data_IF_462955498108
#
_entry.id   IF_462955498108
#
_cell.length_a   1.000
_cell.length_b   1.000
_cell.length_c   1.000
_cell.angle_alpha   90.00
_cell.angle_beta   90.00
_cell.angle_gamma   90.00
#
_symmetry.space_group_name_H-M   'P 1'
#
loop_
_entity.id
_entity.type
_entity.pdbx_description
1 polymer ?
#
# COMPACT_ATOMS: atom_id res chain seq x y z
N UNK A 1 9.87 18.17 -60.67
CA UNK A 1 9.92 18.46 -59.62
C UNK A 1 10.44 17.36 -58.14
N UNK A 2 11.13 18.35 -57.64
CA UNK A 2 12.64 17.79 -56.80
C UNK A 2 12.09 17.27 -55.38
N UNK A 3 11.51 16.56 -54.78
CA UNK A 3 11.12 16.92 -53.02
C UNK A 3 12.83 16.83 -52.28
N UNK A 4 12.44 18.35 -51.70
CA UNK A 4 13.79 18.76 -50.81
C UNK A 4 13.29 17.95 -49.60
N UNK A 5 14.15 16.98 -48.79
CA UNK A 5 14.05 16.31 -47.55
C UNK A 5 14.62 16.91 -46.58
N UNK A 6 13.70 17.01 -45.64
CA UNK A 6 13.74 17.74 -44.54
C UNK A 6 14.58 16.77 -43.70
N UNK A 7 15.28 16.85 -43.13
CA UNK A 7 16.38 16.25 -42.17
C UNK A 7 15.84 16.81 -41.00
N UNK A 8 14.97 15.79 -39.96
CA UNK A 8 14.48 15.96 -38.76
C UNK A 8 15.75 16.00 -38.17
N UNK A 9 15.83 17.24 -37.28
CA UNK A 9 16.64 17.21 -36.57
C UNK A 9 17.41 16.03 -35.56
N UNK A 10 18.47 15.63 -34.99
CA UNK A 10 18.85 14.74 -34.13
C UNK A 10 18.66 14.96 -32.60
N UNK A 11 18.28 16.03 -32.49
CA UNK A 11 17.96 16.86 -30.88
C UNK A 11 16.31 16.04 -30.66
N UNK A 12 15.28 16.35 -31.87
CA UNK A 12 14.34 15.12 -31.01
C UNK A 12 14.44 13.28 -31.22
N UNK A 13 15.15 13.10 -31.77
CA UNK A 13 15.39 11.68 -31.42
C UNK A 13 15.76 11.42 -29.95
N UNK A 14 16.97 12.10 -29.48
CA UNK A 14 17.28 12.03 -28.01
C UNK A 14 16.16 12.63 -26.98
N UNK A 15 15.48 13.48 -27.15
CA UNK A 15 14.27 13.35 -26.26
C UNK A 15 13.08 12.82 -25.92
N UNK A 16 13.20 11.45 -27.09
CA UNK A 16 12.56 10.47 -27.21
C UNK A 16 12.80 9.24 -26.28
N UNK A 17 14.08 9.12 -26.58
CA UNK A 17 14.92 8.57 -25.38
C UNK A 17 14.79 8.40 -24.07
N UNK A 18 15.08 9.74 -23.87
CA UNK A 18 14.79 10.12 -21.99
C UNK A 18 13.05 9.73 -21.55
N UNK A 19 12.38 9.85 -22.27
CA UNK A 19 11.41 9.37 -21.83
C UNK A 19 10.64 8.15 -21.37
N UNK A 20 11.36 7.01 -21.97
CA UNK A 20 11.49 5.66 -22.08
C UNK A 20 11.67 4.99 -20.82
N UNK A 21 12.65 5.64 -19.64
CA UNK A 21 13.34 5.10 -18.80
C UNK A 21 12.92 5.56 -17.14
N UNK A 22 11.34 5.89 -17.03
CA UNK A 22 10.45 5.85 -15.89
C UNK A 22 9.50 4.74 -15.44
N UNK A 23 9.74 3.67 -16.15
CA UNK A 23 9.26 2.50 -15.59
C UNK A 23 9.61 2.23 -14.14
N UNK A 24 9.12 2.65 -13.36
CA UNK A 24 9.34 2.31 -11.96
C UNK A 24 9.17 0.48 -11.95
N UNK A 25 10.28 -0.19 -11.87
CA UNK A 25 10.39 -1.58 -12.01
C UNK A 25 10.51 -1.69 -10.29
N UNK A 26 9.26 -2.13 -9.97
CA UNK A 26 9.23 -2.75 -8.76
C UNK A 26 9.87 -3.95 -8.98
N UNK A 27 11.08 -3.79 -8.01
CA UNK A 27 11.84 -4.68 -7.78
C UNK A 27 11.47 -6.13 -7.51
N UNK A 28 10.84 -6.80 -7.77
CA UNK A 28 9.59 -8.04 -7.45
C UNK A 28 11.73 -8.67 -7.59
N UNK A 29 11.69 -9.36 -5.91
CA UNK A 29 13.04 -10.35 -6.14
C UNK A 29 13.14 -11.53 -7.53
N UNK A 30 14.00 -11.01 -8.46
CA UNK A 30 14.14 -11.89 -9.39
C UNK A 30 13.71 -13.50 -9.20
N UNK A 31 13.01 -14.34 -8.95
CA UNK A 31 12.28 -15.41 -8.52
C UNK A 31 13.80 -16.60 -9.21
N UNK A 32 14.12 -17.35 -8.43
CA UNK A 32 15.36 -18.46 -8.95
C UNK A 32 14.85 -19.09 -10.41
N UNK A 33 15.38 -18.88 -11.72
CA UNK A 33 14.89 -19.85 -12.47
C UNK A 33 14.30 -20.86 -12.39
N UNK A 34 15.02 -21.97 -11.50
CA UNK A 34 14.66 -23.06 -10.84
C UNK A 34 13.78 -23.04 -9.96
N UNK A 35 12.67 -22.26 -9.04
CA UNK A 35 12.09 -22.35 -8.16
C UNK A 35 11.09 -23.67 -8.38
N UNK A 36 10.57 -24.61 -7.90
CA UNK A 36 9.83 -25.49 -7.72
C UNK A 36 8.41 -24.75 -7.45
N UNK A 37 7.68 -25.08 -8.56
CA UNK A 37 6.16 -24.29 -8.69
C UNK A 37 5.34 -25.09 -7.83
N UNK A 38 4.34 -24.67 -6.85
CA UNK A 38 3.73 -25.40 -5.98
C UNK A 38 2.50 -25.16 -6.06
N UNK A 39 1.32 -25.38 -6.49
CA UNK A 39 -0.24 -25.39 -6.32
C UNK A 39 -1.24 -25.22 -5.27
N UNK A 40 -1.29 -23.98 -5.02
CA UNK A 40 -1.91 -23.33 -3.87
C UNK A 40 -3.91 -23.26 -3.86
N UNK A 41 -4.23 -24.02 -3.03
CA UNK A 41 -5.87 -23.47 -3.30
C UNK A 41 -5.60 -22.00 -1.60
N UNK A 42 -6.31 -21.39 -1.97
CA UNK A 42 -6.51 -20.00 -0.88
C UNK A 42 -8.23 -20.55 -0.76
N UNK A 43 -8.88 -20.57 0.34
CA UNK A 43 -10.24 -20.69 0.76
C UNK A 43 -10.78 -19.58 1.55
N UNK A 44 -11.09 -18.79 1.18
CA UNK A 44 -11.61 -17.41 2.01
C UNK A 44 -13.29 -17.44 2.80
N UNK A 45 -13.30 -17.60 4.23
CA UNK A 45 -14.68 -17.17 4.14
C UNK A 45 -14.43 -16.27 5.13
N UNK A 46 -16.18 -15.08 4.99
CA UNK A 46 -16.26 -14.34 5.51
C UNK A 46 -17.24 -14.28 6.13
N UNK A 47 -17.16 -15.13 7.38
CA UNK A 47 -18.71 -14.67 8.51
C UNK A 47 -19.93 -13.65 7.77
N UNK A 48 -21.04 -14.09 8.53
CA UNK A 48 -22.41 -13.06 8.03
C UNK A 48 -21.79 -11.58 8.68
N UNK A 49 -20.57 -10.97 8.52
CA UNK A 49 -19.97 -9.85 8.67
C UNK A 49 -20.10 -8.65 7.68
N UNK A 50 -21.02 -7.53 7.90
CA UNK A 50 -21.59 -6.58 7.09
C UNK A 50 -20.82 -5.46 6.88
N UNK A 51 -19.50 -5.64 7.02
CA UNK A 51 -18.99 -4.58 6.74
C UNK A 51 -17.72 -5.07 5.91
N UNK A 52 -17.62 -6.55 5.48
CA UNK A 52 -17.17 -7.33 4.64
C UNK A 52 -17.57 -7.36 2.95
N UNK A 53 -19.19 -7.10 3.07
CA UNK A 53 -19.52 -7.11 1.84
C UNK A 53 -19.52 -5.42 0.93
N UNK A 54 -18.36 -4.95 0.78
CA UNK A 54 -17.91 -3.98 0.26
C UNK A 54 -16.30 -4.15 -0.34
N UNK A 55 -15.40 -5.69 0.52
CA UNK A 55 -15.00 -6.02 0.13
C UNK A 55 -14.23 -7.03 -0.77
N UNK A 56 -13.61 -6.88 -2.19
CA UNK A 56 -13.51 -7.82 -3.12
C UNK A 56 -12.51 -8.85 -2.46
N UNK A 57 -12.76 -10.33 -2.38
CA UNK A 57 -12.62 -11.37 -1.83
C UNK A 57 -11.62 -11.76 -2.95
N UNK A 58 -12.16 -12.13 -4.04
CA UNK A 58 -10.91 -12.94 -5.16
C UNK A 58 -9.52 -11.71 -5.31
N UNK A 59 -9.54 -10.63 -4.95
CA UNK A 59 -8.58 -9.56 -5.16
C UNK A 59 -8.14 -9.71 -3.70
N UNK A 60 -8.24 -9.90 -2.52
CA UNK A 60 -7.78 -10.40 -1.40
C UNK A 60 -7.23 -11.05 -1.35
N UNK A 61 -7.71 -12.22 -2.09
CA UNK A 61 -7.22 -13.49 -2.22
C UNK A 61 -5.71 -13.53 -3.25
N UNK A 62 -5.63 -12.95 -3.97
CA UNK A 62 -4.33 -12.86 -4.91
C UNK A 62 -3.78 -11.86 -4.21
N UNK A 63 -4.26 -10.68 -3.19
CA UNK A 63 -3.20 -10.09 -2.71
C UNK A 63 -2.48 -10.88 -1.30
N UNK A 64 -3.11 -11.70 -0.54
CA UNK A 64 -2.60 -13.04 -0.27
C UNK A 64 -1.67 -13.91 -0.27
N UNK A 65 -1.59 -14.30 -1.91
CA UNK A 65 -0.96 -15.07 -2.43
C UNK A 65 0.55 -14.36 -2.75
N UNK A 66 0.19 -12.96 -3.71
CA UNK A 66 1.19 -12.27 -3.56
C UNK A 66 2.40 -11.97 -2.64
N UNK A 67 1.77 -11.98 -1.49
CA UNK A 67 2.81 -11.82 0.16
C UNK A 67 3.21 -12.60 0.37
N UNK A 68 2.53 -14.28 0.49
CA UNK A 68 3.21 -15.36 0.72
C UNK A 68 4.19 -15.81 -0.28
N UNK A 69 4.08 -15.39 -1.68
CA UNK A 69 5.13 -16.22 -2.73
C UNK A 69 6.37 -15.08 -2.86
N UNK A 70 6.20 -13.64 -2.71
CA UNK A 70 7.45 -12.85 -2.07
C UNK A 70 8.32 -13.27 -1.70
N UNK A 71 8.21 -14.01 -0.03
CA UNK A 71 8.85 -14.67 0.68
C UNK A 71 9.68 -15.87 0.80
N UNK A 72 9.03 -16.60 -0.35
CA UNK A 72 9.33 -18.27 -0.60
C UNK A 72 10.32 -18.54 -1.50
N UNK A 73 11.33 -19.53 -1.43
CA UNK A 73 11.90 -20.71 -1.90
C UNK A 73 11.23 -21.07 -3.44
N UNK A 74 10.08 -21.03 -3.42
CA UNK A 74 8.97 -21.73 -4.06
C UNK A 74 8.06 -20.67 -4.81
N UNK A 75 7.73 -20.74 -5.73
CA UNK A 75 6.88 -20.26 -6.62
C UNK A 75 5.54 -20.94 -6.50
N UNK A 76 4.41 -20.01 -6.41
CA UNK A 76 3.12 -20.58 -5.51
C UNK A 76 2.51 -20.10 -6.73
N UNK A 77 1.38 -21.28 -7.26
CA UNK A 77 0.61 -21.01 -8.33
C UNK A 77 -1.12 -21.36 -7.82
N UNK A 78 -1.66 -20.41 -7.84
CA UNK A 78 -3.03 -20.68 -7.38
C UNK A 78 -4.39 -21.25 -8.11
N UNK A 79 -4.29 -22.41 -7.59
CA UNK A 79 -5.59 -23.43 -8.38
C UNK A 79 -7.10 -23.51 -7.60
N UNK A 80 -7.70 -24.05 -7.93
CA UNK A 80 -8.91 -24.33 -7.23
C UNK A 80 -8.93 -25.63 -6.37
N UNK A 81 -9.40 -25.67 -5.62
CA UNK A 81 -9.67 -27.05 -4.53
C UNK A 81 -9.83 -28.15 -5.00
N UNK A 82 -10.74 -28.85 -6.18
CA UNK A 82 -10.62 -29.43 -6.90
C UNK A 82 -9.27 -30.11 -7.98
N UNK A 83 -8.50 -29.18 -7.89
CA UNK A 83 -7.31 -29.32 -8.98
C UNK A 83 -6.16 -29.73 -8.37
N UNK A 84 -6.20 -30.96 -6.62
CA UNK A 84 -5.49 -31.50 -5.73
C UNK A 84 -4.95 -30.79 -5.97
N UNK A 85 -4.48 -29.05 -5.09
CA UNK A 85 -3.48 -28.50 -4.90
C UNK A 85 -2.17 -29.44 -3.71
N UNK A 86 -1.31 -28.91 -3.54
CA UNK A 86 -0.13 -29.23 -2.30
C UNK A 86 -0.40 -28.94 -1.52
N UNK A 87 -0.60 -27.61 -1.32
CA UNK A 87 -1.33 -26.70 -0.02
C UNK A 87 -2.32 -26.50 0.16
N UNK A 88 -2.80 -26.41 1.15
CA UNK A 88 -4.35 -25.51 1.22
C UNK A 88 -4.69 -24.73 2.45
N UNK A 89 -4.78 -23.34 2.45
CA UNK A 89 -4.95 -22.24 2.99
C UNK A 89 -6.18 -21.93 3.09
N UNK A 90 -6.76 -22.80 4.32
CA UNK A 90 -8.05 -21.72 4.98
C UNK A 90 -8.24 -21.03 5.90
N UNK A 91 -9.08 -19.86 4.69
CA UNK A 91 -8.89 -18.57 5.85
C UNK A 91 -10.16 -18.21 6.49
N UNK A 92 -10.58 -18.23 7.28
CA UNK A 92 -11.87 -17.30 8.09
C UNK A 92 -11.42 -16.23 8.64
N UNK A 93 -12.24 -15.43 8.30
CA UNK A 93 -12.27 -13.64 8.39
C UNK A 93 -13.27 -13.94 9.94
N UNK A 94 -13.09 -14.27 10.94
CA UNK A 94 -14.30 -14.16 11.88
C UNK A 94 -15.29 -13.04 12.35
N UNK A 95 -14.02 -12.22 12.42
CA UNK A 95 -14.93 -10.79 12.75
C UNK A 95 -13.90 -9.79 12.39
N UNK A 96 -14.47 -8.86 11.33
CA UNK A 96 -13.99 -7.20 10.23
C UNK A 96 -14.72 -6.33 11.08
N UNK A 97 -13.96 -5.24 11.52
CA UNK A 97 -15.04 -4.37 11.99
C UNK A 97 -13.93 -3.53 11.92
N UNK A 98 -14.52 -2.02 10.99
CA UNK A 98 -14.27 -0.68 10.58
C UNK A 98 -15.12 0.14 11.02
N UNK A 99 -14.73 0.62 12.22
CA UNK A 99 -15.23 2.35 12.41
C UNK A 99 -15.96 3.35 11.88
N UNK A 100 -16.35 4.12 12.12
CA UNK A 100 -16.53 5.21 11.43
C UNK A 100 -15.51 6.16 11.04
N UNK A 101 -15.16 6.78 10.07
CA UNK A 101 -14.29 7.82 9.73
C UNK A 101 -14.68 9.13 10.96
N UNK A 102 -13.44 9.00 12.02
CA UNK A 102 -13.72 10.39 12.77
C UNK A 102 -12.53 11.62 12.28
N UNK A 103 -13.41 13.14 12.14
CA UNK A 103 -12.61 14.05 11.46
C UNK A 103 -12.78 15.05 12.11
N UNK A 104 -11.86 15.89 12.64
CA UNK A 104 -11.33 17.17 13.64
C UNK A 104 -10.77 18.28 12.63
N UNK A 105 -11.79 19.46 12.31
CA UNK A 105 -11.30 20.56 11.65
C UNK A 105 -11.02 21.51 12.78
N UNK A 106 -9.54 22.18 13.03
CA UNK A 106 -9.36 23.11 13.71
C UNK A 106 -8.74 24.22 12.73
N UNK A 107 -9.28 25.48 12.81
CA UNK A 107 -8.79 26.64 12.34
C UNK A 107 -7.58 27.58 13.29
N UNK A 108 -6.51 27.31 12.19
CA UNK A 108 -5.13 27.85 12.93
C UNK A 108 -4.52 29.14 12.16
N UNK A 109 -3.58 29.86 12.78
CA UNK A 109 -2.82 30.88 11.85
C UNK A 109 -1.57 30.72 12.01
N UNK A 110 -1.05 30.78 10.98
CA UNK A 110 0.42 30.02 10.69
C UNK A 110 1.48 31.14 10.29
N UNK A 111 2.49 31.45 10.89
CA UNK A 111 3.43 32.84 10.50
C UNK A 111 4.76 32.02 10.43
N UNK A 112 5.31 32.67 9.39
CA UNK A 112 6.77 32.53 9.19
C UNK A 112 7.39 33.63 8.83
N UNK A 113 8.89 33.44 8.90
CA UNK A 113 9.63 34.37 8.68
C UNK A 113 10.37 34.10 7.51
N UNK A 114 10.29 34.68 6.27
CA UNK A 114 11.40 34.30 4.77
C UNK A 114 12.27 35.23 4.73
N UNK A 115 13.00 35.38 4.27
CA UNK A 115 13.86 36.15 3.28
C UNK A 115 13.49 36.50 1.84
N UNK A 116 13.24 37.81 1.86
CA UNK A 116 12.39 38.13 0.48
C UNK A 116 13.61 38.98 -0.65
N UNK A 117 14.61 39.28 -0.46
CA UNK A 117 15.62 39.88 -0.82
C UNK A 117 17.05 40.70 0.33
N UNK A 118 17.86 40.70 -0.68
CA UNK A 118 18.99 41.84 0.40
C UNK A 118 18.82 43.15 0.34
N UNK A 119 19.25 44.03 0.63
CA UNK A 119 19.49 45.59 0.93
C UNK A 119 20.49 46.03 0.22
N UNK A 120 21.14 46.93 0.02
CA UNK A 120 21.99 47.77 -1.20
C UNK A 120 23.41 47.13 -0.41
N UNK A 121 23.31 47.05 0.82
CA UNK A 121 24.35 46.39 1.54
C UNK A 121 25.05 44.94 1.45
N UNK A 122 24.23 44.17 0.59
CA UNK A 122 24.01 42.62 0.42
C UNK A 122 23.43 42.10 2.39
N UNK A 123 22.77 42.57 3.00
CA UNK A 123 21.95 41.81 4.29
C UNK A 123 20.86 41.33 3.77
N UNK A 124 20.81 40.22 4.33
CA UNK A 124 19.35 39.73 3.44
C UNK A 124 18.14 41.02 4.26
N UNK A 125 17.08 40.79 3.97
CA UNK A 125 15.69 41.67 4.04
C UNK A 125 14.80 40.29 4.49
N UNK A 126 14.60 40.18 5.28
CA UNK A 126 13.38 39.23 6.63
C UNK A 126 11.62 39.90 6.20
N UNK A 127 11.19 39.42 6.20
CA UNK A 127 9.80 39.25 5.90
C UNK A 127 8.71 38.50 6.91
N UNK A 128 7.95 38.69 7.48
CA UNK A 128 6.74 37.59 8.45
C UNK A 128 5.56 37.24 7.26
N UNK A 129 5.39 36.42 6.62
CA UNK A 129 3.74 35.74 6.38
C UNK A 129 3.53 35.44 6.85
N UNK A 130 2.12 35.16 6.26
CA UNK A 130 0.82 35.05 7.76
C UNK A 130 0.28 33.94 6.76
N UNK A 131 -0.88 32.97 7.02
CA UNK A 131 -1.51 32.26 6.62
C UNK A 131 -2.53 31.25 7.83
N UNK A 132 -4.13 31.48 6.90
CA UNK A 132 -4.81 31.15 7.95
C UNK A 132 -4.96 29.83 7.54
N UNK A 133 -5.10 28.70 8.03
CA UNK A 133 -5.15 27.15 7.45
C UNK A 133 -6.63 26.85 8.25
N UNK A 134 -7.12 25.90 7.54
CA UNK A 134 -7.86 24.61 8.55
C UNK A 134 -6.98 23.45 8.27
N UNK A 135 -6.51 22.61 9.66
CA UNK A 135 -5.66 21.76 10.04
C UNK A 135 -7.14 20.62 10.29
N UNK A 136 -7.12 19.74 9.34
CA UNK A 136 -7.77 18.43 9.16
C UNK A 136 -7.10 17.39 10.07
N UNK A 137 -7.80 16.64 10.88
CA UNK A 137 -6.93 15.45 11.43
C UNK A 137 -8.30 14.87 11.22
N UNK A 138 -7.98 13.31 10.30
CA UNK A 138 -8.43 12.70 9.81
C UNK A 138 -8.06 11.34 10.63
N UNK A 139 -8.93 10.13 11.58
CA UNK A 139 -7.99 9.19 11.90
C UNK A 139 -9.92 8.03 12.12
N UNK A 140 -9.03 6.52 11.65
CA UNK A 140 -10.26 5.86 11.45
C UNK A 140 -9.39 4.35 11.80
N UNK A 141 -9.99 3.81 12.90
CA UNK A 141 -9.49 2.49 13.42
C UNK A 141 -10.28 1.25 13.03
N UNK A 142 -9.93 -0.18 12.99
CA UNK A 142 -10.02 -1.26 12.80
C UNK A 142 -10.29 -2.45 12.96
N UNK A 143 -10.40 -3.40 12.84
CA UNK A 143 -9.86 -4.56 14.02
C UNK A 143 -10.28 -5.94 13.05
N UNK A 144 -9.65 -7.17 12.87
CA UNK A 144 -10.00 -8.10 12.71
C UNK A 144 -9.44 -9.24 13.39
N UNK A 145 -9.96 -10.77 13.37
CA UNK A 145 -9.77 -12.03 13.77
C UNK A 145 -9.73 -12.53 12.41
N UNK A 146 -8.59 -13.28 12.67
CA UNK A 146 -8.29 -14.45 11.55
C UNK A 146 -8.41 -15.80 11.98
N UNK A 147 -9.25 -16.72 11.57
CA UNK A 147 -8.52 -17.90 11.52
C UNK A 147 -8.23 -18.88 10.56
N UNK A 148 -7.15 -19.68 10.42
CA UNK A 148 -6.39 -19.90 9.50
C UNK A 148 -6.01 -21.88 9.54
N UNK A 149 -6.35 -22.29 9.24
CA UNK A 149 -5.99 -23.43 8.42
C UNK A 149 -5.14 -24.21 7.45
N UNK A 150 -3.70 -23.92 7.54
CA UNK A 150 -2.72 -24.31 6.57
C UNK A 150 -2.22 -25.76 6.24
N UNK A 151 -2.73 -26.59 5.57
CA UNK A 151 -2.37 -27.69 5.28
C UNK A 151 -1.68 -27.94 4.11
N UNK A 152 -0.31 -28.95 4.25
CA UNK A 152 0.67 -29.37 3.36
C UNK A 152 0.44 -30.58 3.02
N UNK A 153 0.00 -31.47 1.66
CA UNK A 153 -0.15 -32.42 1.37
C UNK A 153 1.33 -33.38 1.00
N UNK A 154 2.36 -32.69 0.74
CA UNK A 154 3.38 -33.37 0.14
C UNK A 154 4.11 -34.64 1.06
N UNK A 155 4.95 -35.12 1.17
CA UNK A 155 5.44 -36.13 1.17
C UNK A 155 5.74 -36.02 2.80
N UNK A 156 5.91 -35.00 3.72
CA UNK A 156 5.61 -34.80 4.83
C UNK A 156 4.24 -34.23 5.69
N UNK A 157 2.77 -34.71 5.14
CA UNK A 157 1.71 -33.86 5.38
C UNK A 157 1.91 -33.59 6.78
N UNK A 158 1.99 -31.49 7.03
CA UNK A 158 1.84 -30.87 8.23
C UNK A 158 0.45 -30.00 7.95
N UNK A 159 -0.11 -30.11 9.28
CA UNK A 159 -1.96 -29.33 8.98
C UNK A 159 -1.22 -28.38 10.52
N UNK A 160 -1.75 -26.72 10.31
CA UNK A 160 -1.22 -25.91 11.35
C UNK A 160 -2.49 -24.71 11.42
N UNK A 161 -3.03 -25.28 12.55
CA UNK A 161 -4.64 -24.03 13.51
C UNK A 161 -3.80 -23.01 14.10
N UNK A 162 -4.32 -21.93 13.49
CA UNK A 162 -3.71 -20.78 14.46
C UNK A 162 -5.18 -19.49 14.20
N UNK A 163 -5.00 -18.83 15.49
CA UNK A 163 -6.02 -17.37 15.11
C UNK A 163 -5.66 -16.53 15.24
N UNK A 164 -5.44 -15.31 15.10
CA UNK A 164 -4.61 -13.64 14.56
C UNK A 164 -6.18 -12.82 15.36
N UNK A 165 -5.39 -11.91 16.22
CA UNK A 165 -6.35 -10.94 16.62
C UNK A 165 -5.64 -9.38 15.82
N UNK A 166 -5.66 -8.44 15.12
CA UNK A 166 -5.04 -7.79 14.60
C UNK A 166 -5.80 -6.52 14.94
N UNK A 167 -5.47 -5.20 15.10
CA UNK A 167 -5.87 -3.56 14.93
C UNK A 167 -5.13 -2.95 14.43
N UNK A 168 -5.63 -2.24 13.75
CA UNK A 168 -4.80 -0.72 12.50
C UNK A 168 -6.08 0.53 13.01
N UNK A 169 -5.03 1.55 13.44
CA UNK A 169 -5.17 3.09 13.04
C UNK A 169 -4.59 3.52 12.00
N UNK A 170 -5.57 4.05 11.27
CA UNK A 170 -5.26 5.06 9.77
C UNK A 170 -5.22 6.49 11.20
N UNK A 171 -4.33 7.26 10.75
CA UNK A 171 -4.64 8.38 10.88
C UNK A 171 -3.61 9.54 10.04
N UNK A 172 -4.24 10.50 9.63
CA UNK A 172 -4.02 11.05 8.85
C UNK A 172 -4.08 13.17 8.88
N UNK A 173 -2.89 13.79 8.70
CA UNK A 173 -3.54 15.23 9.12
C UNK A 173 -2.82 15.66 8.07
N UNK A 174 -3.64 16.96 7.26
CA UNK A 174 -3.42 17.70 6.15
C UNK A 174 -4.31 19.24 6.63
N UNK A 175 -3.81 19.88 5.41
CA UNK A 175 -4.17 21.64 5.39
C UNK A 175 -5.40 21.53 4.19
N UNK A 176 -6.40 22.54 4.82
CA UNK A 176 -7.04 22.80 3.49
C UNK A 176 -7.49 24.42 3.97
N UNK A 177 -8.60 24.91 2.55
CA UNK A 177 -8.86 26.39 2.81
C UNK A 177 -7.77 27.21 3.23
N UNK A 178 -6.24 27.33 2.61
CA UNK A 178 -5.41 28.34 2.80
C UNK A 178 -5.91 29.66 2.45
N UNK A 179 -5.90 30.42 3.41
CA UNK A 179 -6.22 32.35 3.13
C UNK A 179 -5.00 32.69 3.78
N UNK A 180 -4.58 33.31 2.68
CA UNK A 180 -3.47 34.31 2.98
C UNK A 180 -2.58 33.82 1.94
N UNK A 181 -1.10 34.12 2.92
CA UNK A 181 0.22 33.45 2.06
C UNK A 181 0.69 31.70 2.18
N UNK A 182 0.40 31.31 1.07
CA UNK A 182 0.73 29.83 1.36
C UNK A 182 2.34 29.26 1.73
N UNK A 183 3.38 29.82 1.43
CA UNK A 183 4.42 29.73 2.01
C UNK A 183 4.55 29.80 3.37
N UNK A 184 3.64 30.50 3.98
CA UNK A 184 3.37 30.59 5.41
C UNK A 184 3.31 28.90 5.92
N UNK A 185 2.65 27.48 5.03
CA UNK A 185 2.23 26.37 5.31
C UNK A 185 3.42 25.95 5.17
N UNK A 186 3.58 24.63 6.39
CA UNK A 186 4.91 23.93 6.05
C UNK A 186 4.58 22.68 4.87
N UNK A 187 5.56 22.36 4.16
CA UNK A 187 5.46 21.43 3.06
C UNK A 187 4.95 20.27 3.37
N UNK A 188 5.21 19.61 4.16
CA UNK A 188 4.70 18.83 4.95
C UNK A 188 3.24 18.42 5.07
N UNK A 189 2.75 19.41 5.45
CA UNK A 189 1.65 19.50 5.17
C UNK A 189 1.04 19.13 3.80
N UNK A 190 1.20 19.80 3.27
CA UNK A 190 0.95 19.75 1.55
C UNK A 190 0.75 18.49 1.18
N UNK A 191 2.03 17.71 1.07
CA UNK A 191 2.59 16.60 0.63
C UNK A 191 1.85 15.40 1.33
N UNK A 192 1.07 15.54 2.61
CA UNK A 192 0.15 14.76 3.23
C UNK A 192 -1.32 14.81 2.37
N UNK A 193 -1.85 15.83 2.22
CA UNK A 193 -3.07 16.33 1.37
C UNK A 193 -2.98 15.72 -0.13
N UNK A 194 -1.28 15.37 -0.93
CA UNK A 194 -1.43 14.74 -2.08
C UNK A 194 -0.82 13.39 -2.31
N UNK A 195 -0.29 12.68 -1.01
CA UNK A 195 -0.43 11.53 -0.66
C UNK A 195 -1.60 10.56 -0.07
N UNK A 196 -3.01 10.97 0.93
CA UNK A 196 -3.17 11.07 0.91
C UNK A 196 -4.76 10.50 0.53
N UNK A 197 -4.80 9.32 -0.34
CA UNK A 197 -6.26 9.31 -0.55
C UNK A 197 -6.62 8.05 0.47
N UNK A 198 -7.82 8.91 1.36
CA UNK A 198 -7.49 7.59 2.68
C UNK A 198 -8.06 5.74 2.32
N UNK A 199 -7.12 5.25 3.02
CA UNK A 199 -7.49 3.72 2.70
C UNK A 199 -8.71 3.36 2.79
N UNK A 200 -9.04 2.76 1.88
CA UNK A 200 -10.53 1.67 1.57
C UNK A 200 -10.27 0.35 1.97
N UNK A 201 -11.80 -0.17 2.28
CA UNK A 201 -12.14 -0.91 3.37
C UNK A 201 -10.81 -2.32 3.00
N UNK A 202 -10.59 -2.72 1.90
CA UNK A 202 -9.81 -3.67 1.85
C UNK A 202 -8.42 -3.21 1.89
N UNK A 203 -8.10 -2.33 2.08
CA UNK A 203 -6.54 -1.74 2.34
C UNK A 203 -6.68 -1.92 4.20
N UNK A 204 -7.31 -1.51 4.25
CA UNK A 204 -7.88 -1.89 6.08
C UNK A 204 -7.53 -3.55 6.39
N UNK A 205 -8.31 -3.91 5.82
CA UNK A 205 -8.02 -5.95 5.65
C UNK A 205 -6.85 -6.28 5.46
N UNK A 206 -6.40 -6.10 4.26
CA UNK A 206 -4.78 -6.04 3.87
C UNK A 206 -3.78 -5.78 4.81
N UNK A 207 -3.89 -4.32 5.55
CA UNK A 207 -3.09 -4.00 6.78
C UNK A 207 -3.27 -5.03 8.27
N UNK A 208 -4.25 -4.95 7.93
CA UNK A 208 -4.33 -6.23 9.68
C UNK A 208 -4.23 -7.32 9.23
N UNK A 209 -4.19 -7.93 8.30
CA UNK A 209 -3.47 -9.44 7.47
C UNK A 209 -1.94 -9.15 7.59
N UNK A 210 -1.32 -8.27 7.44
CA UNK A 210 0.54 -7.82 7.08
C UNK A 210 0.54 -7.66 8.41
N UNK A 211 0.11 -7.66 9.73
CA UNK A 211 0.48 -7.62 11.36
C UNK A 211 1.01 -8.99 11.33
N UNK A 212 0.34 -9.56 11.55
CA UNK A 212 0.77 -11.06 11.93
C UNK A 212 0.50 -12.21 11.39
N UNK A 213 -1.08 -12.09 10.68
CA UNK A 213 -0.91 -13.82 10.01
C UNK A 213 -0.09 -13.73 9.07
N UNK A 214 -0.23 -12.62 8.12
CA UNK A 214 1.03 -13.01 6.98
C UNK A 214 2.34 -13.75 7.42
N UNK A 215 3.05 -13.14 7.94
CA UNK A 215 4.37 -13.47 8.71
C UNK A 215 4.62 -14.68 8.60
N UNK A 216 3.27 -15.04 9.72
CA UNK A 216 3.71 -16.46 10.71
C UNK A 216 3.16 -17.74 9.06
N UNK A 217 2.44 -17.15 8.29
CA UNK A 217 2.06 -18.18 7.38
C UNK A 217 3.36 -18.80 6.89
N UNK A 218 3.81 -17.43 6.42
CA UNK A 218 4.93 -17.21 5.58
C UNK A 218 6.07 -17.99 5.99
N UNK A 219 6.19 -17.59 7.43
CA UNK A 219 7.49 -18.29 8.32
C UNK A 219 6.88 -20.11 8.06
N UNK A 220 5.66 -20.47 8.30
CA UNK A 220 5.08 -21.89 7.92
C UNK A 220 5.60 -22.14 6.72
N UNK A 221 5.66 -21.79 5.79
CA UNK A 221 6.00 -21.89 4.36
C UNK A 221 7.70 -22.58 4.53
N UNK A 222 8.00 -21.50 4.80
CA UNK A 222 9.34 -21.56 4.84
C UNK A 222 10.22 -22.43 5.79
N UNK A 223 9.97 -22.50 6.32
CA UNK A 223 10.11 -23.92 7.96
C UNK A 223 9.48 -25.67 6.65
N UNK A 224 8.62 -25.62 5.85
CA UNK A 224 8.34 -26.78 4.99
C UNK A 224 8.99 -26.43 4.26
N UNK A 225 9.42 -25.86 2.97
CA UNK A 225 10.04 -25.79 2.12
C UNK A 225 11.84 -25.15 1.91
N UNK A 226 12.13 -25.58 2.87
CA UNK A 226 13.33 -25.85 3.15
C UNK A 226 14.73 -26.09 2.32
#
# INVERSE_FOLDING_TARGET
MTLKSKHLSPFLLIFILLFSACGTSQKGRSKRPDARVVPIAINIQSGNNHDLNFVNMDYYRLQVLDQLDNFLNVDLDLVEADENPEVVLDLNIDNFVLWPKSERISRRTLRRVIQVGNDSAGKPIYQTIVASVDIINVERRSNARFTTTLTFKGADPKTYKQSFYSNFNYANTYVDNIQGDPRAVDPSLYSMRSMGMEPVEIDFLLNLSRRDMLPRLSYQFRSYYK
#
